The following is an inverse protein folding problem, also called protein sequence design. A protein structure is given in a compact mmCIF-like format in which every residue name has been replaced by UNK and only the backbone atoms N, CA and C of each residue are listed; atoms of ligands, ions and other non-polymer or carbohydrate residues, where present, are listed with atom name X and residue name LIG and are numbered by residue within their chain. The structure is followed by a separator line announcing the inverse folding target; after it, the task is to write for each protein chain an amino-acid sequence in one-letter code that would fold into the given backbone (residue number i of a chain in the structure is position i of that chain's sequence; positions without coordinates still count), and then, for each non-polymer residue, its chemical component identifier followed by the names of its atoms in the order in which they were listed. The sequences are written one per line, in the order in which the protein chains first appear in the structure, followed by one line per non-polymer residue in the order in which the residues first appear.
data_IF_612812903556
#
_entry.id   IF_612812903556
#
_cell.length_a   1.000
_cell.length_b   1.000
_cell.length_c   1.000
_cell.angle_alpha   90.00
_cell.angle_beta   90.00
_cell.angle_gamma   90.00
#
_symmetry.space_group_name_H-M   'P 1'
#
loop_
_entity.id
_entity.type
_entity.pdbx_description
1 polymer ?
#
# COMPACT_ATOMS: atom_id res chain seq x y z
N UNK A 1 -16.99 18.90 14.53
CA UNK A 1 -15.54 19.10 15.01
C UNK A 1 -15.52 20.43 16.44
N UNK A 2 -14.36 19.54 17.42
CA UNK A 2 -14.21 20.24 18.49
C UNK A 2 -13.49 21.43 18.97
N UNK A 3 -12.27 21.67 17.75
CA UNK A 3 -11.50 23.01 17.63
C UNK A 3 -11.36 23.86 16.31
N UNK A 4 -12.54 24.30 15.79
CA UNK A 4 -12.66 25.02 14.65
C UNK A 4 -11.14 26.07 14.26
N UNK A 5 -10.41 25.86 15.27
CA UNK A 5 -9.17 27.24 15.16
C UNK A 5 -7.87 26.20 14.65
N UNK A 6 -8.43 24.62 14.21
CA UNK A 6 -7.32 23.87 13.61
C UNK A 6 -7.47 23.55 12.57
N UNK A 7 -8.50 23.80 11.72
CA UNK A 7 -8.95 23.32 10.58
C UNK A 7 -7.80 23.67 9.65
N UNK A 8 -7.41 25.04 9.74
CA UNK A 8 -6.59 26.04 9.03
C UNK A 8 -5.03 24.77 8.59
N UNK A 9 -4.61 24.51 10.02
CA UNK A 9 -3.49 24.20 10.06
C UNK A 9 -3.51 22.50 10.02
N UNK A 10 -4.48 22.20 10.10
CA UNK A 10 -4.86 20.44 9.98
C UNK A 10 -4.62 20.27 8.25
N UNK A 11 -5.15 21.05 7.42
CA UNK A 11 -5.35 21.47 5.73
C UNK A 11 -4.00 21.52 5.07
N UNK A 12 -3.33 22.96 6.08
CA UNK A 12 -1.62 23.15 5.90
C UNK A 12 -0.58 22.11 5.96
N UNK A 13 -0.79 21.31 6.75
CA UNK A 13 0.04 20.00 7.33
C UNK A 13 -0.58 18.99 6.27
N UNK A 14 -1.12 18.53 5.84
CA UNK A 14 -1.86 17.79 5.39
C UNK A 14 -1.16 17.77 3.47
N UNK A 15 -1.62 19.28 3.19
CA UNK A 15 -1.12 19.07 1.84
C UNK A 15 0.34 19.59 1.42
N UNK A 16 1.07 20.31 2.34
CA UNK A 16 2.50 19.75 2.51
C UNK A 16 3.05 18.44 2.49
N UNK A 17 2.75 17.83 3.57
CA UNK A 17 3.31 16.12 3.79
C UNK A 17 2.64 15.67 2.08
N UNK A 18 1.55 15.62 1.88
CA UNK A 18 1.19 14.86 0.10
C UNK A 18 2.04 15.62 -0.97
N UNK A 19 2.63 17.01 -1.11
CA UNK A 19 3.74 17.12 -1.74
C UNK A 19 5.25 16.69 -1.34
N UNK A 20 5.23 16.42 0.08
CA UNK A 20 6.52 15.63 0.08
C UNK A 20 6.48 14.21 0.02
N UNK A 21 5.03 13.21 0.17
CA UNK A 21 4.95 12.20 -0.17
C UNK A 21 5.15 11.70 -1.91
N UNK A 22 4.17 12.82 -2.10
CA UNK A 22 4.47 12.62 -3.74
C UNK A 22 5.23 12.91 -4.77
N UNK A 23 6.78 13.81 -3.97
CA UNK A 23 7.73 14.04 -4.57
C UNK A 23 8.57 13.15 -4.24
N UNK A 24 8.83 12.29 -3.46
CA UNK A 24 9.19 11.24 -3.22
C UNK A 24 9.77 10.16 -4.67
N UNK A 25 10.58 9.81 -5.09
CA UNK A 25 11.17 9.21 -5.81
C UNK A 25 11.46 7.46 -6.01
N UNK A 26 10.40 6.60 -4.91
CA UNK A 26 10.29 5.42 -4.81
C UNK A 26 8.88 4.93 -4.72
N UNK A 27 8.55 4.47 -5.51
CA UNK A 27 7.24 3.86 -5.38
C UNK A 27 6.47 5.15 -6.07
N UNK A 28 6.75 5.35 -7.59
CA UNK A 28 5.91 6.82 -7.80
C UNK A 28 4.92 6.56 -8.35
N UNK A 29 4.07 5.00 -8.08
CA UNK A 29 2.65 4.54 -8.66
C UNK A 29 1.83 5.12 -7.56
N UNK A 30 2.49 5.12 -6.14
CA UNK A 30 1.55 5.20 -5.30
C UNK A 30 1.69 7.18 -4.55
N UNK A 31 0.48 7.56 -5.28
CA UNK A 31 -0.01 9.04 -4.88
C UNK A 31 -0.88 8.92 -3.61
N UNK A 32 -0.77 9.72 -2.68
CA UNK A 32 -1.45 10.37 -1.56
C UNK A 32 -2.33 11.29 -2.26
N UNK A 33 -3.51 11.20 -2.01
CA UNK A 33 -4.67 12.22 -3.05
C UNK A 33 -5.52 12.64 -1.90
N UNK A 34 -5.65 14.01 -1.14
CA UNK A 34 -6.33 14.16 -0.38
C UNK A 34 -7.96 14.60 -1.04
N UNK A 35 -8.87 14.62 -0.13
CA UNK A 35 -10.46 15.15 -0.87
C UNK A 35 -10.59 16.51 -1.32
N UNK A 36 -11.48 16.65 -2.22
CA UNK A 36 -10.73 18.31 -2.40
C UNK A 36 -12.33 18.81 -1.86
N UNK A 37 -12.86 18.14 -1.22
CA UNK A 37 -14.24 18.78 -0.43
C UNK A 37 -14.06 18.05 0.90
N UNK A 38 -14.30 18.41 1.84
CA UNK A 38 -14.95 17.73 3.32
C UNK A 38 -15.72 16.70 3.18
N UNK A 39 -15.47 15.40 3.44
CA UNK A 39 -16.53 14.51 2.99
C UNK A 39 -16.75 14.10 4.90
N UNK A 40 -16.79 14.73 5.66
CA UNK A 40 -17.12 14.05 6.83
C UNK A 40 -16.61 12.47 7.27
N UNK A 41 -15.88 11.95 6.21
CA UNK A 41 -15.83 10.07 6.12
C UNK A 41 -14.14 10.18 6.12
N UNK A 42 -13.21 10.58 5.14
CA UNK A 42 -12.14 10.78 5.08
C UNK A 42 -11.66 11.97 4.72
N UNK A 43 -9.95 11.67 5.13
CA UNK A 43 -9.41 13.08 4.79
C UNK A 43 -8.81 13.08 3.54
N UNK A 44 -8.46 11.34 2.83
CA UNK A 44 -8.19 10.82 1.19
C UNK A 44 -7.61 9.81 1.36
N UNK A 45 -7.11 9.15 0.10
CA UNK A 45 -6.80 7.95 -0.17
C UNK A 45 -5.66 7.61 -0.79
N UNK A 46 -4.74 6.69 -0.59
CA UNK A 46 -3.58 6.61 -1.18
C UNK A 46 -4.06 5.64 -2.26
N UNK A 47 -3.30 5.57 -3.43
CA UNK A 47 -4.09 5.13 -4.78
C UNK A 47 -2.45 4.33 -5.47
N UNK A 48 -2.40 3.16 -6.03
CA UNK A 48 -1.70 2.36 -6.74
C UNK A 48 -2.18 2.72 -8.02
N UNK A 49 -1.28 4.03 -8.84
CA UNK A 49 -2.03 4.24 -10.22
C UNK A 49 -2.32 3.65 -11.48
N UNK A 50 -1.45 2.11 -10.89
CA UNK A 50 -1.71 1.03 -11.66
C UNK A 50 -2.54 0.00 -11.82
N UNK A 51 -2.88 -0.32 -10.66
CA UNK A 51 -3.60 -1.17 -10.23
C UNK A 51 -5.28 -0.61 -9.74
N UNK A 52 -5.35 0.58 -9.77
CA UNK A 52 -6.51 1.36 -8.81
C UNK A 52 -6.46 0.59 -8.00
N UNK A 53 -6.11 -0.40 -7.09
CA UNK A 53 -6.19 -0.37 -5.52
C UNK A 53 -5.94 0.94 -4.68
N UNK A 54 -6.95 1.23 -3.49
CA UNK A 54 -6.96 2.25 -2.68
C UNK A 54 -7.00 1.74 -1.23
N UNK A 55 -6.55 2.47 -0.41
CA UNK A 55 -6.60 2.66 1.01
C UNK A 55 -6.95 4.40 1.75
N UNK A 56 -8.45 4.33 2.21
CA UNK A 56 -8.39 5.67 2.74
C UNK A 56 -7.28 6.14 3.82
N UNK A 57 -7.45 7.36 4.38
CA UNK A 57 -6.41 8.04 5.39
C UNK A 57 -7.13 9.14 6.50
N UNK A 58 -7.07 8.84 7.42
CA UNK A 58 -7.53 10.19 8.59
C UNK A 58 -6.21 10.95 8.87
N UNK A 59 -5.82 12.34 8.42
CA UNK A 59 -5.15 13.03 9.24
C UNK A 59 -5.34 13.47 10.27
N UNK A 60 -4.31 14.19 10.90
CA UNK A 60 -4.62 14.69 12.49
C UNK A 60 -3.38 15.43 13.11
N UNK A 61 -3.69 17.15 12.77
CA UNK A 61 -2.36 17.73 13.27
C UNK A 61 -2.21 17.49 14.75
N UNK A 62 -1.24 17.34 15.41
CA UNK A 62 -0.81 17.27 16.89
C UNK A 62 -0.43 18.60 17.41
N UNK A 63 -1.18 19.73 17.93
CA UNK A 63 -0.13 20.61 18.16
C UNK A 63 0.77 20.52 19.65
N UNK A 64 0.26 19.07 20.91
CA UNK A 64 1.11 19.12 21.66
C UNK A 64 1.49 17.71 22.06
N UNK A 65 2.22 17.21 23.07
CA UNK A 65 2.72 16.02 23.03
C UNK A 65 3.32 14.92 22.19
N UNK A 66 3.52 15.72 20.95
CA UNK A 66 4.27 14.85 19.75
C UNK A 66 5.17 15.97 18.45
N UNK A 67 6.32 15.80 18.57
CA UNK A 67 7.04 16.94 18.50
C UNK A 67 8.51 16.47 17.89
N UNK A 68 9.10 16.32 16.69
CA UNK A 68 10.56 16.32 16.47
C UNK A 68 10.80 14.89 16.39
N UNK A 69 9.38 13.92 15.75
CA UNK A 69 9.31 12.63 15.97
C UNK A 69 9.44 12.24 17.30
N UNK A 70 8.75 12.92 17.94
CA UNK A 70 9.19 12.28 19.91
C UNK A 70 7.55 11.91 20.28
N UNK A 71 7.33 11.17 20.40
CA UNK A 71 5.54 11.44 21.07
C UNK A 71 6.11 10.78 22.46
N UNK A 72 4.94 11.90 23.66
CA UNK A 72 5.33 11.51 24.81
C UNK A 72 4.81 10.49 25.62
N UNK A 73 4.18 9.62 24.56
CA UNK A 73 3.12 8.76 24.93
C UNK A 73 3.76 7.42 24.46
N UNK A 74 3.65 6.45 24.93
CA UNK A 74 3.88 4.91 24.65
C UNK A 74 3.28 4.21 23.25
N UNK A 75 1.75 4.86 23.54
CA UNK A 75 0.28 4.33 22.72
C UNK A 75 -0.08 5.85 22.25
N UNK A 76 -0.76 5.29 20.93
CA UNK A 76 -1.27 6.22 20.02
C UNK A 76 -2.91 6.36 20.25
N UNK A 77 -3.35 7.05 20.58
CA UNK A 77 -4.75 7.22 21.09
C UNK A 77 -5.71 7.53 19.11
N UNK A 78 -6.37 6.93 19.40
CA UNK A 78 -7.70 7.21 17.62
C UNK A 78 -9.05 7.27 18.34
N UNK A 79 -10.26 7.95 18.06
CA UNK A 79 -11.31 8.22 18.43
C UNK A 79 -12.32 7.13 17.74
N UNK A 80 -13.15 6.69 18.82
CA UNK A 80 -14.23 5.55 18.25
C UNK A 80 -14.52 5.91 16.75
N UNK A 81 -15.05 7.63 16.86
CA UNK A 81 -16.16 7.46 15.91
C UNK A 81 -15.04 7.77 13.95
N UNK A 82 -13.84 7.74 14.24
CA UNK A 82 -13.19 7.60 13.02
C UNK A 82 -13.21 6.08 13.23
N UNK A 83 -12.41 5.45 13.71
CA UNK A 83 -12.09 3.74 13.72
C UNK A 83 -13.48 3.21 13.29
N UNK A 84 -14.98 3.38 13.99
CA UNK A 84 -16.32 2.63 12.85
C UNK A 84 -16.27 3.07 11.17
N UNK A 85 -15.45 4.27 10.78
CA UNK A 85 -15.59 4.12 9.51
C UNK A 85 -14.66 3.13 8.46
N UNK A 86 -15.61 2.49 7.42
CA UNK A 86 -14.73 1.76 6.67
C UNK A 86 -13.81 1.94 5.95
N UNK A 87 -14.12 3.63 5.44
CA UNK A 87 -13.50 3.69 4.17
C UNK A 87 -12.05 4.37 5.11
N UNK A 88 -11.20 4.84 6.36
CA UNK A 88 -10.36 4.45 6.77
C UNK A 88 -10.03 3.40 7.00
N UNK A 89 -8.40 2.88 6.67
CA UNK A 89 -7.59 1.74 6.77
C UNK A 89 -6.32 2.26 7.90
N UNK A 90 -6.08 3.33 8.04
CA UNK A 90 -4.88 4.25 8.37
C UNK A 90 -5.32 5.63 8.62
N UNK A 91 -4.25 5.51 10.23
CA UNK A 91 -4.63 7.13 10.67
C UNK A 91 -3.41 7.70 10.67
N UNK A 92 -2.76 9.11 10.54
CA UNK A 92 -1.93 9.84 10.25
C UNK A 92 -1.99 11.03 11.08
N UNK A 93 -1.36 10.77 12.42
CA UNK A 93 -0.79 12.23 13.23
C UNK A 93 0.38 12.80 13.18
N UNK A 94 0.37 13.84 12.99
CA UNK A 94 1.52 14.64 12.33
C UNK A 94 1.99 15.06 13.32
N UNK A 95 3.40 15.60 13.56
CA UNK A 95 3.57 16.30 14.74
C UNK A 95 3.63 17.73 14.60
N UNK A 96 3.65 18.45 15.69
CA UNK A 96 3.63 20.06 15.70
C UNK A 96 4.88 20.49 15.11
N UNK A 97 6.09 20.00 14.91
CA UNK A 97 7.16 20.57 14.18
C UNK A 97 6.84 20.42 12.30
N UNK A 98 6.44 19.65 11.90
CA UNK A 98 5.92 19.04 11.03
C UNK A 98 7.35 18.05 10.22
N UNK A 99 8.28 17.44 11.04
CA UNK A 99 9.19 16.78 11.01
C UNK A 99 8.81 15.20 11.26
N UNK A 100 7.26 14.88 11.50
CA UNK A 100 6.98 13.28 11.26
C UNK A 100 5.81 13.38 11.79
N UNK A 101 5.51 12.31 11.46
CA UNK A 101 4.23 11.74 11.54
C UNK A 101 4.41 10.03 12.33
N UNK A 102 3.30 9.90 13.06
CA UNK A 102 3.17 8.41 14.10
C UNK A 102 1.69 7.82 13.34
N UNK A 103 1.91 6.77 13.06
CA UNK A 103 1.28 5.89 11.42
C UNK A 103 0.06 4.83 12.47
N UNK A 104 -0.66 4.58 12.67
CA UNK A 104 -1.32 3.18 12.83
C UNK A 104 -2.50 2.46 12.35
N UNK A 105 -2.10 1.50 11.87
CA UNK A 105 -3.83 0.83 11.38
C UNK A 105 -5.26 0.92 12.30
N UNK A 106 -6.43 0.70 11.76
CA UNK A 106 -7.85 0.77 12.61
C UNK A 106 -7.44 -0.87 12.69
N UNK A 107 -6.92 -2.02 12.35
CA UNK A 107 -7.36 -2.76 12.59
C UNK A 107 -6.62 -3.29 13.85
N UNK A 108 -5.29 -2.63 14.12
CA UNK A 108 -4.95 -2.43 15.57
C UNK A 108 -5.40 -2.14 16.48
N UNK A 109 -6.06 -0.86 16.42
CA UNK A 109 -7.01 -0.60 17.34
C UNK A 109 -8.75 -0.84 17.85
N UNK A 110 -8.67 -1.51 16.95
CA UNK A 110 -10.08 -2.29 17.00
C UNK A 110 -10.42 -3.63 17.95
N UNK A 111 -8.95 -3.95 18.15
CA UNK A 111 -8.75 -5.01 19.16
C UNK A 111 -8.30 -4.75 20.79
N UNK A 112 -8.12 -3.43 20.62
CA UNK A 112 -7.54 -2.63 22.03
C UNK A 112 -9.15 -2.38 22.82
N UNK A 113 -9.15 -2.38 24.09
CA UNK A 113 -10.37 -1.96 24.84
C UNK A 113 -10.48 -0.46 24.51
N UNK A 114 -11.84 -0.40 24.70
CA UNK A 114 -12.51 0.69 24.86
C UNK A 114 -12.23 1.73 26.27
N UNK A 115 -11.62 3.03 25.79
CA UNK A 115 -11.58 4.64 26.99
C UNK A 115 -12.38 5.04 26.96
N UNK A 116 -13.13 5.63 27.90
CA UNK A 116 -13.90 6.71 27.69
C UNK A 116 -13.36 7.85 28.51
N UNK A 117 -13.05 8.82 27.66
CA UNK A 117 -12.13 10.48 27.87
C UNK A 117 -12.94 11.12 28.20
N UNK A 118 -12.80 12.38 29.09
CA UNK A 118 -12.93 13.66 28.72
C UNK A 118 -12.36 14.45 27.34
N UNK A 119 -13.25 14.61 26.65
CA UNK A 119 -12.86 15.51 25.69
C UNK A 119 -11.82 17.01 25.60
N UNK A 120 -11.02 17.56 24.96
CA UNK A 120 -10.84 18.93 25.74
C UNK A 120 -11.46 19.84 24.21
N UNK A 121 -12.40 20.49 24.54
CA UNK A 121 -13.20 21.42 23.41
C UNK A 121 -12.61 23.05 23.60
N UNK A 122 -13.11 23.82 22.84
CA UNK A 122 -12.98 25.27 23.22
C UNK A 122 -14.02 26.20 23.99
N UNK A 123 -14.48 25.13 24.21
CA UNK A 123 -16.07 25.75 25.12
C UNK A 123 -15.46 25.14 26.89
N UNK A 124 -16.42 25.55 27.88
CA UNK A 124 -16.06 24.92 28.77
C UNK A 124 -16.73 24.25 29.51
N UNK A 125 -17.52 23.39 28.52
CA UNK A 125 -17.81 21.94 28.34
C UNK A 125 -17.14 20.95 28.03
N UNK A 126 -16.61 19.76 28.92
CA UNK A 126 -16.24 19.01 29.17
C UNK A 126 -17.01 17.68 27.88
N UNK A 127 -16.67 17.19 26.66
CA UNK A 127 -17.47 16.14 26.32
C UNK A 127 -16.90 14.65 26.38
N UNK A 128 -17.49 13.65 26.56
CA UNK A 128 -17.01 12.39 26.75
C UNK A 128 -16.71 11.84 25.36
N UNK A 129 -15.62 11.51 25.29
CA UNK A 129 -15.59 10.76 23.77
C UNK A 129 -14.78 9.18 24.22
N UNK A 130 -15.18 7.64 23.61
CA UNK A 130 -14.81 6.99 23.17
C UNK A 130 -13.49 6.76 22.30
N UNK A 131 -11.95 6.37 23.06
CA UNK A 131 -10.54 6.63 22.49
C UNK A 131 -10.35 4.91 22.84
N UNK A 132 -9.71 4.80 21.61
CA UNK A 132 -8.62 3.60 21.86
C UNK A 132 -7.42 3.79 21.73
N UNK A 133 -6.86 3.00 22.30
CA UNK A 133 -4.71 3.73 22.30
C UNK A 133 -4.26 2.13 22.30
N UNK A 134 -3.58 1.96 21.14
CA UNK A 134 -2.46 0.82 20.82
C UNK A 134 -1.03 1.27 20.99
N UNK A 135 -0.14 0.39 21.51
CA UNK A 135 1.34 0.48 21.00
C UNK A 135 1.74 0.37 19.36
N UNK A 136 0.55 -0.60 19.01
CA UNK A 136 1.38 -1.15 17.87
C UNK A 136 0.98 0.30 16.39
N UNK A 137 2.00 1.36 17.01
CA UNK A 137 2.10 2.27 15.60
C UNK A 137 3.65 2.44 15.07
N UNK A 138 3.91 3.37 14.18
CA UNK A 138 5.22 3.75 13.98
C UNK A 138 5.66 4.95 13.73
N UNK A 139 6.81 5.72 13.96
CA UNK A 139 6.83 7.05 13.73
C UNK A 139 7.67 6.85 12.48
N UNK A 140 7.50 7.85 11.30
CA UNK A 140 8.09 8.44 10.49
C UNK A 140 8.33 9.63 10.54
N UNK A 141 9.79 9.65 9.95
CA UNK A 141 10.89 10.99 9.74
C UNK A 141 10.46 11.49 8.16
N UNK A 142 9.91 12.53 7.96
CA UNK A 142 9.76 13.40 6.36
C UNK A 142 10.90 13.22 6.21
N UNK A 143 12.59 13.65 6.94
CA UNK A 143 13.37 13.03 6.03
C UNK A 143 14.11 12.14 5.36
N UNK A 144 12.97 10.82 5.80
CA UNK A 144 13.01 9.62 5.68
C UNK A 144 11.45 8.98 5.20
N UNK A 145 10.71 9.83 4.25
CA UNK A 145 9.88 9.66 3.59
C UNK A 145 9.81 8.42 2.86
N UNK A 146 10.32 8.40 2.61
CA UNK A 146 11.00 6.85 1.40
C UNK A 146 10.61 5.37 2.22
N UNK A 147 10.51 5.47 3.45
CA UNK A 147 10.67 4.32 4.25
C UNK A 147 8.87 4.12 4.62
N UNK A 148 8.43 4.91 4.80
CA UNK A 148 7.11 5.52 4.79
C UNK A 148 5.95 5.04 3.22
N UNK A 149 6.40 5.60 2.58
CA UNK A 149 5.77 5.59 1.28
C UNK A 149 6.52 4.23 0.98
N UNK A 150 7.61 3.47 0.95
CA UNK A 150 7.50 2.05 0.68
C UNK A 150 6.60 1.29 1.46
N UNK A 151 6.14 1.64 3.11
CA UNK A 151 5.59 0.68 3.53
C UNK A 151 3.80 0.91 3.11
N UNK A 152 3.61 1.65 3.08
CA UNK A 152 2.08 2.37 2.14
C UNK A 152 2.05 1.52 0.77
N UNK A 153 3.33 0.97 0.14
CA UNK A 153 3.24 0.50 -1.16
C UNK A 153 3.06 -1.10 -0.82
N UNK A 154 3.92 -1.53 0.55
CA UNK A 154 4.41 -2.88 0.45
C UNK A 154 2.56 -3.56 1.10
N UNK A 155 1.93 -2.17 2.40
CA UNK A 155 0.58 -2.77 2.67
C UNK A 155 -0.19 -3.08 1.55
N UNK A 156 -0.64 -2.66 0.64
CA UNK A 156 -1.22 -2.27 -0.65
C UNK A 156 -0.60 -3.86 -1.48
N UNK A 157 0.46 -3.80 -1.55
CA UNK A 157 1.14 -4.96 -2.28
C UNK A 157 0.63 -6.58 -1.71
N UNK A 158 0.62 -6.59 -0.53
CA UNK A 158 0.21 -7.55 0.22
C UNK A 158 -0.34 -7.91 0.73
N UNK A 159 -2.16 -7.12 1.00
CA UNK A 159 -3.37 -7.16 1.14
C UNK A 159 -3.01 -6.62 2.93
N UNK A 160 -2.21 -6.46 3.38
CA UNK A 160 -1.58 -6.11 4.96
C UNK A 160 -2.10 -4.77 5.58
N UNK A 161 -2.76 -4.86 5.89
CA UNK A 161 -3.75 -3.00 6.69
C UNK A 161 -3.27 -3.71 8.36
N UNK A 162 -2.21 -4.05 8.73
CA UNK A 162 -2.01 -3.75 10.46
C UNK A 162 -0.93 -3.73 10.36
N UNK A 163 -0.34 -3.58 12.30
CA UNK A 163 1.39 -3.81 12.38
C UNK A 163 2.26 -4.65 11.83
N UNK A 164 1.23 -5.72 11.57
CA UNK A 164 2.58 -6.95 11.05
C UNK A 164 3.18 -5.95 9.92
N UNK A 165 2.34 -5.53 9.29
CA UNK A 165 3.34 -5.11 8.02
C UNK A 165 4.76 -3.40 8.50
N UNK A 166 4.99 -3.50 9.31
CA UNK A 166 6.06 -2.90 10.26
C UNK A 166 7.11 -4.17 10.48
N UNK A 167 6.97 -4.71 10.86
CA UNK A 167 7.68 -6.03 11.06
C UNK A 167 8.29 -6.50 9.78
N UNK A 168 7.27 -6.72 8.64
CA UNK A 168 7.88 -7.14 7.68
C UNK A 168 8.91 -6.61 6.85
N UNK A 169 8.50 -4.97 6.92
CA UNK A 169 9.38 -3.58 6.47
C UNK A 169 11.24 -3.71 6.93
N UNK A 170 10.67 -4.16 8.11
CA UNK A 170 11.72 -3.72 9.03
C UNK A 170 12.87 -5.43 9.02
N UNK A 171 12.21 -6.64 8.38
CA UNK A 171 12.83 -7.85 8.30
C UNK A 171 13.36 -7.27 7.13
N UNK A 172 12.98 -6.89 5.96
CA UNK A 172 13.09 -6.70 4.56
C UNK A 172 14.58 -5.55 4.44
N UNK A 173 14.69 -4.61 5.45
CA UNK A 173 15.46 -3.73 5.71
C UNK A 173 16.77 -4.60 6.22
N UNK A 174 16.47 -4.99 7.55
CA UNK A 174 17.67 -5.63 7.98
C UNK A 174 18.42 -7.09 7.45
N UNK A 175 17.24 -7.10 6.42
CA UNK A 175 17.96 -8.80 5.26
C UNK A 175 18.69 -8.24 3.78
N UNK A 176 19.04 -6.93 3.94
CA UNK A 176 19.41 -5.97 2.71
C UNK A 176 18.72 -5.99 1.71
N UNK A 177 17.20 -6.37 1.86
CA UNK A 177 16.80 -6.43 0.50
C UNK A 177 16.38 -5.08 0.67
N UNK A 178 17.15 -4.49 0.06
CA UNK A 178 16.40 -2.93 -0.44
C UNK A 178 15.57 -3.02 -1.43
N UNK A 179 14.13 -2.63 -1.31
CA UNK A 179 13.06 -1.98 -2.04
C UNK A 179 13.39 -1.61 -2.96
N UNK A 180 14.76 -1.29 -3.71
CA UNK A 180 15.19 -0.58 -4.55
C UNK A 180 14.88 -1.61 -6.20
N UNK A 181 14.23 -1.18 -7.06
CA UNK A 181 13.87 -1.83 -8.44
C UNK A 181 15.05 -2.61 -9.00
N UNK A 182 16.14 -2.55 -8.27
CA UNK A 182 17.29 -3.19 -8.27
C UNK A 182 18.52 -4.40 -8.20
N UNK A 183 17.74 -5.01 -7.17
CA UNK A 183 17.81 -6.30 -6.66
C UNK A 183 16.66 -6.83 -6.24
N UNK A 184 16.06 -8.01 -6.67
CA UNK A 184 15.93 -8.95 -6.49
C UNK A 184 16.43 -10.36 -5.50
N UNK A 185 15.81 -10.75 -4.20
CA UNK A 185 16.09 -11.74 -3.65
C UNK A 185 15.52 -12.45 -4.17
N UNK A 186 16.07 -14.02 -4.54
CA UNK A 186 15.44 -15.31 -5.29
C UNK A 186 15.23 -15.67 -4.37
N UNK A 187 13.72 -16.00 -3.34
CA UNK A 187 13.52 -17.22 -2.43
C UNK A 187 13.77 -18.49 -2.68
N UNK A 188 14.67 -19.24 -2.17
CA UNK A 188 15.13 -20.61 -2.07
C UNK A 188 13.86 -21.62 -2.68
N UNK A 189 14.43 -21.72 -4.41
CA UNK A 189 14.12 -23.09 -4.60
C UNK A 189 14.61 -24.54 -4.05
N UNK A 190 13.67 -25.85 -3.93
CA UNK A 190 14.41 -26.65 -3.68
C UNK A 190 15.13 -27.23 -4.82
N UNK A 191 15.66 -28.16 -4.46
CA UNK A 191 17.27 -28.34 -5.95
C UNK A 191 16.66 -28.84 -6.67
N UNK A 192 17.50 -28.83 -8.18
CA UNK A 192 18.05 -29.39 -9.38
C UNK A 192 17.19 -29.66 -10.75
N UNK A 193 17.77 -29.48 -11.44
CA UNK A 193 18.75 -28.67 -12.18
C UNK A 193 18.65 -28.12 -13.77
N UNK A 194 19.69 -27.45 -13.74
CA UNK A 194 20.30 -26.56 -15.11
C UNK A 194 19.32 -26.58 -16.43
N UNK A 195 19.45 -25.28 -16.73
CA UNK A 195 20.22 -24.70 -17.63
C UNK A 195 19.59 -22.99 -18.55
N UNK A 196 20.37 -22.80 -18.31
CA UNK A 196 21.11 -21.80 -19.28
C UNK A 196 20.41 -20.13 -19.81
N UNK A 197 21.29 -18.99 -19.49
CA UNK A 197 20.87 -18.42 -20.14
C UNK A 197 20.30 -16.59 -19.90
N UNK A 198 20.67 -15.60 -19.73
CA UNK A 198 20.37 -13.81 -19.86
C UNK A 198 20.31 -13.57 -21.41
N UNK A 199 19.26 -14.02 -21.91
CA UNK A 199 19.18 -13.48 -22.84
C UNK A 199 17.31 -12.85 -23.21
N UNK A 200 17.84 -11.28 -23.78
CA UNK A 200 16.56 -10.57 -24.04
C UNK A 200 15.72 -11.55 -24.69
N UNK A 201 14.52 -11.84 -23.97
CA UNK A 201 13.25 -12.67 -24.78
C UNK A 201 12.81 -11.91 -25.66
N UNK A 202 13.05 -12.76 -26.89
CA UNK A 202 12.32 -12.06 -27.90
C UNK A 202 11.12 -12.20 -28.40
N UNK A 203 10.52 -13.31 -28.10
CA UNK A 203 8.79 -13.70 -28.11
C UNK A 203 8.33 -13.48 -26.93
N UNK A 204 7.24 -13.57 -26.89
CA UNK A 204 5.54 -13.94 -25.68
C UNK A 204 6.20 -15.12 -24.89
N UNK A 205 6.06 -16.33 -26.04
CA UNK A 205 6.47 -17.86 -24.82
C UNK A 205 7.87 -17.40 -24.52
N UNK A 206 8.89 -16.84 -24.74
CA UNK A 206 10.35 -17.05 -24.31
C UNK A 206 10.01 -16.29 -22.69
N UNK A 207 9.58 -14.79 -23.33
CA UNK A 207 9.06 -14.12 -21.62
C UNK A 207 8.42 -14.69 -20.67
N UNK A 208 7.29 -15.35 -20.94
CA UNK A 208 6.10 -16.22 -19.83
C UNK A 208 7.28 -17.46 -18.97
N UNK A 209 7.68 -18.34 -20.09
CA UNK A 209 8.89 -18.99 -19.47
C UNK A 209 10.20 -18.30 -18.95
N UNK A 210 10.25 -17.65 -19.04
CA UNK A 210 11.45 -16.99 -18.44
C UNK A 210 11.08 -16.72 -17.00
N UNK A 211 9.61 -16.64 -16.71
CA UNK A 211 8.77 -15.45 -15.38
C UNK A 211 8.41 -17.13 -14.94
N UNK A 212 8.83 -18.03 -15.18
CA UNK A 212 8.09 -19.55 -14.43
C UNK A 212 6.96 -20.13 -14.63
N UNK A 213 6.44 -19.24 -15.38
CA UNK A 213 4.59 -19.61 -15.84
C UNK A 213 4.88 -20.60 -16.57
N UNK A 214 3.98 -21.54 -16.39
CA UNK A 214 2.91 -23.09 -17.39
C UNK A 214 2.36 -21.82 -18.29
N UNK A 215 2.44 -22.47 -19.80
CA UNK A 215 2.05 -21.76 -20.85
C UNK A 215 1.91 -23.12 -21.88
N UNK A 216 0.81 -22.81 -22.52
CA UNK A 216 -0.30 -23.58 -23.96
C UNK A 216 -0.23 -22.71 -24.97
N UNK A 217 0.74 -22.94 -26.24
CA UNK A 217 1.06 -21.97 -27.52
C UNK A 217 -0.16 -23.20 -28.35
N UNK A 218 -1.15 -22.80 -28.59
CA UNK A 218 -1.74 -23.25 -29.75
C UNK A 218 -2.11 -22.26 -31.24
N UNK A 219 -1.49 -21.22 -31.15
CA UNK A 219 -1.59 -20.04 -32.48
C UNK A 219 -1.07 -20.89 -33.25
N UNK A 220 0.01 -22.03 -33.48
CA UNK A 220 0.45 -22.38 -35.02
C UNK A 220 -0.80 -23.32 -35.81
N UNK A 221 -1.75 -23.45 -34.58
CA UNK A 221 -2.88 -24.69 -35.39
C UNK A 221 -4.15 -23.40 -35.42
N UNK A 222 -3.91 -22.16 -35.10
CA UNK A 222 -5.18 -21.11 -35.49
C UNK A 222 -6.12 -21.03 -34.15
N UNK A 223 -5.51 -21.44 -32.49
CA UNK A 223 -5.57 -21.43 -31.35
C UNK A 223 -4.86 -19.78 -30.54
N UNK A 224 -4.88 -19.89 -29.22
CA UNK A 224 -4.66 -18.63 -28.74
C UNK A 224 -3.46 -19.23 -28.27
N UNK A 225 -2.21 -18.24 -27.75
CA UNK A 225 -1.65 -18.53 -26.31
C UNK A 225 -1.56 -18.43 -24.95
N UNK A 226 -2.06 -19.45 -24.34
CA UNK A 226 -2.43 -19.20 -22.74
C UNK A 226 -1.33 -19.23 -21.91
N UNK A 227 -1.75 -18.41 -21.06
CA UNK A 227 -0.51 -17.94 -19.75
C UNK A 227 -1.79 -18.73 -18.35
N UNK A 228 -1.09 -20.12 -17.86
CA UNK A 228 -1.90 -20.54 -16.68
C UNK A 228 -1.71 -20.24 -15.30
N UNK A 229 -2.79 -19.63 -14.42
CA UNK A 229 -3.04 -18.88 -13.51
C UNK A 229 -4.12 -18.17 -13.86
N UNK A 230 -4.50 -17.84 -11.96
CA UNK A 230 -5.31 -16.64 -12.12
C UNK A 230 -5.15 -15.65 -12.34
N UNK A 231 -5.96 -14.48 -12.65
CA UNK A 231 -5.67 -12.80 -12.44
C UNK A 231 -4.85 -12.63 -11.30
N UNK A 232 -4.80 -13.12 -10.15
CA UNK A 232 -4.02 -12.15 -9.13
C UNK A 232 -2.83 -12.91 -9.26
N UNK A 233 -2.45 -14.00 -9.28
CA UNK A 233 -1.16 -14.92 -9.37
C UNK A 233 -0.51 -14.24 -10.60
N UNK A 234 -1.03 -14.36 -12.18
CA UNK A 234 -0.19 -13.70 -13.31
C UNK A 234 -0.45 -12.58 -13.53
N UNK A 235 -0.92 -11.70 -13.13
CA UNK A 235 -1.54 -10.10 -13.60
C UNK A 235 -0.63 -9.82 -13.78
N UNK A 236 0.41 -9.31 -13.23
CA UNK A 236 1.55 -8.73 -13.00
C UNK A 236 2.14 -9.04 -14.18
N UNK A 237 2.56 -10.31 -14.37
CA UNK A 237 3.57 -10.64 -15.04
C UNK A 237 2.93 -9.83 -16.83
N UNK A 238 1.51 -10.93 -16.37
CA UNK A 238 0.53 -10.74 -17.74
C UNK A 238 0.76 -8.91 -18.28
N UNK A 239 0.37 -7.90 -17.24
CA UNK A 239 0.69 -6.76 -17.72
C UNK A 239 2.08 -6.41 -17.80
N UNK A 240 3.17 -6.78 -17.45
CA UNK A 240 4.34 -6.76 -18.04
C UNK A 240 4.59 -6.88 -19.67
N UNK A 241 4.30 -8.28 -20.11
CA UNK A 241 4.05 -8.80 -20.91
C UNK A 241 3.52 -8.15 -22.09
N UNK A 242 1.85 -7.57 -22.07
CA UNK A 242 1.47 -6.58 -22.47
C UNK A 242 1.85 -5.08 -22.73
N UNK A 243 2.44 -4.43 -22.44
CA UNK A 243 3.50 -3.20 -21.96
C UNK A 243 4.83 -3.69 -22.71
N UNK A 244 5.44 -4.56 -22.95
CA UNK A 244 6.77 -4.94 -23.35
C UNK A 244 6.56 -5.53 -24.83
N UNK A 245 5.20 -6.06 -25.21
CA UNK A 245 5.37 -6.47 -26.22
C UNK A 245 4.14 -5.84 -27.70
N UNK A 246 3.32 -4.93 -26.71
CA UNK A 246 2.15 -4.63 -26.97
C UNK A 246 0.93 -5.52 -27.70
N UNK A 247 0.64 -6.14 -27.09
CA UNK A 247 -0.16 -6.98 -27.06
C UNK A 247 -1.55 -7.41 -26.04
N UNK A 248 -2.56 -7.49 -26.54
CA UNK A 248 -3.66 -7.53 -25.93
C UNK A 248 -4.25 -9.35 -25.65
N UNK A 249 -5.02 -9.19 -24.67
CA UNK A 249 -5.86 -10.41 -24.70
C UNK A 249 -6.98 -10.62 -22.96
N UNK A 250 -7.54 -11.80 -23.07
CA UNK A 250 -8.49 -11.45 -21.92
C UNK A 250 -8.36 -12.73 -20.91
N UNK A 251 -8.57 -12.97 -19.62
CA UNK A 251 -8.55 -13.92 -18.87
C UNK A 251 -10.39 -15.20 -18.91
N UNK A 252 -9.86 -16.06 -19.13
CA UNK A 252 -10.97 -17.08 -19.14
C UNK A 252 -10.69 -18.39 -18.38
N UNK A 253 -11.42 -19.57 -18.93
CA UNK A 253 -11.40 -21.03 -18.61
C UNK A 253 -11.86 -21.79 -19.81
N UNK A 254 -10.85 -22.52 -20.48
CA UNK A 254 -11.20 -23.16 -21.66
C UNK A 254 -10.98 -24.63 -21.41
N UNK A 255 -11.09 -25.68 -22.22
CA UNK A 255 -11.11 -27.05 -22.11
C UNK A 255 -9.51 -27.33 -22.61
N UNK A 256 -9.46 -26.29 -23.39
CA UNK A 256 -7.73 -26.62 -24.35
C UNK A 256 -6.84 -26.31 -22.86
N UNK A 257 -7.08 -25.91 -21.79
CA UNK A 257 -5.88 -25.77 -20.65
C UNK A 257 -6.62 -26.63 -19.11
N UNK A 258 -7.23 -27.89 -19.70
CA UNK A 258 -7.79 -28.62 -18.43
C UNK A 258 -8.82 -27.99 -17.65
N UNK A 259 -9.54 -27.26 -18.20
CA UNK A 259 -10.87 -25.84 -17.45
C UNK A 259 -9.89 -25.44 -16.11
N UNK A 260 -8.84 -24.94 -16.27
CA UNK A 260 -7.59 -24.16 -15.36
C UNK A 260 -8.03 -22.53 -15.93
N UNK A 261 -8.15 -22.04 -15.21
CA UNK A 261 -8.25 -20.04 -15.56
C UNK A 261 -6.75 -19.86 -16.07
N UNK A 262 -6.69 -18.93 -16.97
CA UNK A 262 -5.72 -18.17 -17.25
C UNK A 262 -6.04 -17.17 -18.36
N UNK A 263 -5.04 -16.60 -19.21
CA UNK A 263 -4.86 -15.12 -19.71
C UNK A 263 -4.76 -15.82 -21.29
N UNK A 264 -5.28 -14.81 -22.36
CA UNK A 264 -5.21 -15.67 -23.11
C UNK A 264 -5.02 -14.79 -24.18
N UNK A 265 -4.43 -14.82 -25.35
CA UNK A 265 -3.48 -13.95 -26.85
C UNK A 265 -3.67 -14.25 -27.78
N UNK A 266 -4.67 -13.98 -29.16
CA UNK A 266 -3.95 -14.40 -30.35
C UNK A 266 -2.98 -13.46 -31.22
N UNK A 267 -2.54 -13.22 -30.20
CA UNK A 267 -1.02 -11.91 -30.80
C UNK A 267 0.29 -12.66 -31.18
N UNK A 268 0.77 -12.82 -32.93
CA UNK A 268 1.71 -13.97 -33.04
C UNK A 268 3.27 -12.74 -32.74
N UNK A 269 3.16 -12.45 -31.69
CA UNK A 269 4.53 -12.03 -31.34
C UNK A 269 5.38 -12.83 -30.47
#
# INVERSE_FOLDING_TARGET
MYRPSMYDKHDETMLKFVEKFNGSLVCKNIEMRPNKVETYDNDGIFIDIYTNQSIGYDWEYRDRYFEHCKLEFDSLGQYERKLEKKSIQISLQCDSTETGIAVGWHEDWLQEEREKRALRTDSSWKENASIRYTNKFKIYSFSKIDLFKNMVASAMRLQEYSSKIFKIMTETVNSGIVVSRTNMPQTKQLSSPEAKSKGNAKTLVDFFKSKGLEIVDKRPNGGCLWVIGNENEIGLVVREACRKFHVGGNYGTEKEICQKQGWFTRARK
#
